data_IF_537373666273
#
_entry.id   IF_537373666273
#
_cell.length_a   1.000
_cell.length_b   1.000
_cell.length_c   1.000
_cell.angle_alpha   90.00
_cell.angle_beta   90.00
_cell.angle_gamma   90.00
#
_symmetry.space_group_name_H-M   'P 1'
#
loop_
_entity.id
_entity.type
_entity.pdbx_description
1 polymer ?
#
# COMPACT_ATOMS: atom_id res chain seq x y z
N UNK A 1 41.70 29.92 53.20
CA UNK A 1 40.53 29.61 52.63
C UNK A 1 39.49 30.51 52.05
N UNK A 2 39.76 31.91 52.34
CA UNK A 2 38.91 33.20 51.70
C UNK A 2 39.85 33.10 50.83
N UNK A 3 41.40 32.84 50.42
CA UNK A 3 41.87 33.70 49.32
C UNK A 3 41.52 32.73 48.01
N UNK A 4 41.37 31.19 48.28
CA UNK A 4 41.55 30.61 47.00
C UNK A 4 39.89 30.42 46.42
N UNK A 5 38.77 30.99 47.14
CA UNK A 5 37.62 30.98 46.47
C UNK A 5 37.50 32.51 45.79
N UNK A 6 38.20 32.95 46.00
CA UNK A 6 38.43 34.52 44.72
C UNK A 6 39.07 34.41 43.39
N UNK A 7 40.20 33.22 43.81
CA UNK A 7 40.58 33.01 42.46
C UNK A 7 39.74 32.39 41.34
N UNK A 8 39.02 31.01 41.45
CA UNK A 8 38.32 30.09 41.26
C UNK A 8 36.83 30.72 40.53
N UNK A 9 36.57 31.83 40.76
CA UNK A 9 35.91 32.88 40.33
C UNK A 9 36.09 33.41 39.69
N UNK A 10 36.81 34.26 40.02
CA UNK A 10 38.06 34.90 38.86
C UNK A 10 38.01 34.41 37.65
N UNK A 11 38.81 33.05 37.49
CA UNK A 11 38.67 32.15 36.61
C UNK A 11 37.74 31.66 35.58
N UNK A 12 36.32 31.45 36.15
CA UNK A 12 35.47 30.82 35.71
C UNK A 12 34.93 32.18 35.38
N UNK A 13 35.05 33.56 35.58
CA UNK A 13 34.25 34.87 35.08
C UNK A 13 35.31 35.04 33.99
N UNK A 14 36.59 34.95 33.90
CA UNK A 14 37.43 35.06 32.87
C UNK A 14 37.12 34.29 31.29
N UNK A 15 36.67 32.66 31.75
CA UNK A 15 36.46 31.84 30.83
C UNK A 15 35.04 32.31 30.48
N UNK A 16 34.11 32.42 31.17
CA UNK A 16 32.84 33.08 30.91
C UNK A 16 32.96 34.36 30.01
N UNK A 17 33.75 35.05 29.87
CA UNK A 17 33.84 36.17 28.87
C UNK A 17 34.53 35.70 27.57
N UNK A 18 35.59 34.99 27.75
CA UNK A 18 36.23 34.42 26.45
C UNK A 18 35.26 33.54 25.45
N UNK A 19 34.42 32.63 26.51
CA UNK A 19 33.62 31.67 25.14
C UNK A 19 32.02 32.30 25.26
N UNK A 20 31.19 33.36 26.19
CA UNK A 20 29.67 33.25 25.86
C UNK A 20 30.08 34.80 25.35
N UNK A 21 30.81 35.56 25.62
CA UNK A 21 30.94 37.33 25.01
C UNK A 21 31.47 37.07 23.35
N UNK A 22 32.21 35.83 23.04
CA UNK A 22 32.35 35.86 21.66
C UNK A 22 30.89 36.61 20.47
N UNK A 23 31.51 37.28 19.59
CA UNK A 23 29.99 37.35 18.90
C UNK A 23 29.39 36.56 17.86
N UNK A 24 30.36 35.59 17.41
CA UNK A 24 29.60 34.03 16.69
C UNK A 24 29.13 33.57 17.42
N UNK A 25 29.21 33.54 19.07
CA UNK A 25 28.49 32.47 19.78
C UNK A 25 27.22 32.91 20.57
N UNK A 26 27.09 34.14 20.48
CA UNK A 26 25.81 34.94 20.97
C UNK A 26 24.88 34.93 20.20
N UNK A 27 25.41 35.01 18.74
CA UNK A 27 24.42 34.54 17.60
C UNK A 27 24.24 33.62 17.42
N UNK A 28 25.26 32.29 17.45
CA UNK A 28 24.22 31.07 17.64
C UNK A 28 23.34 30.94 18.49
N UNK A 29 23.47 31.95 19.21
CA UNK A 29 22.86 31.56 21.00
C UNK A 29 21.21 31.87 20.66
N UNK A 30 21.27 33.47 19.59
CA UNK A 30 20.43 33.80 19.24
C UNK A 30 19.19 33.52 18.08
N UNK A 31 20.28 32.76 17.28
CA UNK A 31 19.84 31.84 16.38
C UNK A 31 18.95 30.61 17.18
N UNK A 32 19.53 30.28 18.21
CA UNK A 32 18.87 28.95 18.66
C UNK A 32 17.78 29.15 19.27
N UNK A 33 17.50 30.62 20.04
CA UNK A 33 16.35 30.66 20.75
C UNK A 33 15.53 31.44 19.71
N UNK A 34 15.72 32.10 18.24
CA UNK A 34 14.53 32.00 17.26
C UNK A 34 14.49 30.96 16.95
N UNK A 35 15.08 30.07 16.67
CA UNK A 35 14.78 28.95 16.76
C UNK A 35 13.54 27.66 17.20
N UNK A 36 14.03 27.89 18.50
CA UNK A 36 13.36 27.17 19.50
C UNK A 36 11.89 28.01 19.90
N UNK A 37 12.19 29.61 19.59
CA UNK A 37 10.33 30.40 19.86
C UNK A 37 10.09 30.39 18.64
N UNK A 38 10.25 29.54 17.18
CA UNK A 38 10.06 29.56 15.79
C UNK A 38 8.94 28.35 15.78
N UNK A 39 9.81 27.55 16.44
CA UNK A 39 9.40 25.84 16.83
C UNK A 39 8.12 25.56 17.93
N UNK A 40 8.28 26.74 18.79
CA UNK A 40 7.41 26.31 19.90
C UNK A 40 6.27 27.26 20.34
N UNK A 41 6.30 28.54 19.60
CA UNK A 41 5.37 29.83 19.43
C UNK A 41 4.63 29.56 18.18
N UNK A 42 5.02 29.17 17.03
CA UNK A 42 4.29 29.37 15.92
C UNK A 42 3.00 28.54 16.55
N UNK A 43 1.55 28.95 15.68
CA UNK A 43 0.52 28.19 16.17
C UNK A 43 0.48 26.97 15.02
N UNK A 44 0.71 27.12 14.72
CA UNK A 44 0.96 25.44 13.45
C UNK A 44 1.29 24.67 13.94
N UNK A 45 2.50 24.60 14.82
CA UNK A 45 3.30 23.50 16.11
C UNK A 45 2.40 23.18 17.26
N UNK A 46 1.94 24.35 17.74
CA UNK A 46 1.18 24.43 19.31
C UNK A 46 -0.15 23.07 18.47
N UNK A 47 -0.69 23.13 17.46
CA UNK A 47 -1.50 22.82 16.81
C UNK A 47 -1.32 21.39 16.78
N UNK A 48 -0.14 21.15 15.78
CA UNK A 48 0.54 19.46 15.74
C UNK A 48 0.12 19.22 17.22
N UNK A 49 1.16 19.58 17.77
CA UNK A 49 1.41 18.90 19.29
C UNK A 49 0.34 18.64 19.83
N UNK A 50 -0.69 19.68 19.78
CA UNK A 50 -1.90 19.57 20.60
C UNK A 50 -2.83 18.28 19.87
N UNK A 51 -2.88 18.48 18.56
CA UNK A 51 -3.63 17.17 17.89
C UNK A 51 -3.18 16.38 18.54
N UNK A 52 -1.32 15.79 18.00
CA UNK A 52 -1.14 14.37 18.66
C UNK A 52 -1.48 14.01 19.79
N UNK A 53 -1.58 15.16 20.63
CA UNK A 53 -1.77 15.06 22.32
C UNK A 53 -3.02 14.75 22.28
N UNK A 54 -4.02 15.31 22.29
CA UNK A 54 -5.27 14.93 21.87
C UNK A 54 -5.71 13.61 21.05
N UNK A 55 -5.09 13.40 20.05
CA UNK A 55 -5.53 12.12 19.39
C UNK A 55 -5.23 10.70 21.01
N UNK A 56 -3.73 10.84 20.85
CA UNK A 56 -3.51 10.41 22.30
C UNK A 56 -4.01 9.91 23.25
N UNK A 57 -4.70 11.20 23.80
CA UNK A 57 -5.54 11.38 24.96
C UNK A 57 -7.36 10.51 24.42
N UNK A 58 -7.40 10.51 23.18
CA UNK A 58 -8.63 9.85 22.33
C UNK A 58 -8.61 8.00 22.45
N UNK A 59 -7.04 7.95 22.23
CA UNK A 59 -6.65 6.48 22.24
C UNK A 59 -6.58 5.73 23.65
N UNK A 60 -6.00 6.40 24.46
CA UNK A 60 -6.51 6.21 25.99
C UNK A 60 -7.52 6.31 26.69
N UNK A 61 -8.75 7.31 26.04
CA UNK A 61 -9.91 7.03 26.74
C UNK A 61 -10.18 5.99 26.19
N UNK A 62 -10.55 6.11 24.59
CA UNK A 62 -11.01 5.29 24.02
C UNK A 62 -10.41 2.82 24.37
N UNK A 63 -9.46 3.05 24.73
CA UNK A 63 -8.99 1.96 25.50
C UNK A 63 -9.33 1.48 26.61
N UNK A 64 -9.81 2.48 27.39
CA UNK A 64 -10.65 2.80 29.09
C UNK A 64 -11.42 2.68 28.80
N UNK A 65 -12.68 2.72 27.70
CA UNK A 65 -13.94 3.19 27.73
C UNK A 65 -14.09 1.18 26.93
N UNK A 66 -13.22 0.79 26.38
CA UNK A 66 -13.19 -0.27 26.12
C UNK A 66 -13.26 -1.41 27.17
N UNK A 67 -12.03 -1.19 28.04
CA UNK A 67 -11.72 -2.23 29.04
C UNK A 67 -13.13 -1.98 30.08
N UNK A 68 -13.85 -0.77 30.19
CA UNK A 68 -15.03 -0.61 31.19
C UNK A 68 -16.38 -1.62 30.26
N UNK A 69 -16.35 -1.37 29.12
CA UNK A 69 -17.43 -2.25 28.03
C UNK A 69 -17.16 -3.38 28.37
N UNK A 70 -15.76 -4.21 28.66
CA UNK A 70 -15.58 -5.66 28.98
C UNK A 70 -15.99 -5.99 29.90
N UNK A 71 -16.47 -5.22 30.92
CA UNK A 71 -17.39 -5.89 32.23
C UNK A 71 -18.70 -5.68 32.06
N UNK A 72 -19.46 -5.01 31.25
CA UNK A 72 -21.01 -5.13 30.76
C UNK A 72 -21.74 -5.48 29.50
N UNK A 73 -20.80 -6.35 28.61
CA UNK A 73 -21.64 -6.58 27.45
C UNK A 73 -20.78 -6.45 26.26
N UNK A 74 -19.01 -6.42 26.22
CA UNK A 74 -18.28 -6.38 24.89
C UNK A 74 -17.96 -7.46 24.42
N UNK A 75 -18.23 -8.53 24.57
CA UNK A 75 -18.29 -9.91 23.71
C UNK A 75 -19.38 -10.02 22.69
N UNK A 76 -20.24 -9.48 22.98
CA UNK A 76 -21.23 -9.29 21.30
C UNK A 76 -20.85 -7.82 20.31
N UNK A 77 -20.15 -7.32 20.72
CA UNK A 77 -19.50 -6.42 20.05
C UNK A 77 -19.05 -6.68 18.91
N UNK A 78 -17.99 -7.65 19.65
CA UNK A 78 -16.34 -8.08 19.31
C UNK A 78 -17.06 -9.17 18.31
N UNK A 79 -18.17 -9.91 18.94
CA UNK A 79 -18.28 -10.96 17.96
C UNK A 79 -19.36 -10.66 16.37
N UNK A 80 -19.48 -9.04 17.13
CA UNK A 80 -20.23 -8.30 15.80
C UNK A 80 -19.22 -7.90 14.82
N UNK A 81 -18.41 -7.10 15.38
CA UNK A 81 -17.39 -6.22 14.42
C UNK A 81 -16.34 -7.55 14.01
N UNK A 82 -16.53 -8.85 14.66
CA UNK A 82 -15.50 -9.94 13.59
C UNK A 82 -16.29 -10.73 12.61
N UNK A 83 -17.96 -10.89 13.08
CA UNK A 83 -19.10 -11.40 12.13
C UNK A 83 -18.54 -11.48 10.57
N UNK A 84 -17.79 -10.34 9.99
CA UNK A 84 -17.78 -10.47 8.69
C UNK A 84 -16.38 -9.99 8.47
N UNK A 85 -16.15 -11.43 7.96
CA UNK A 85 -14.59 -11.65 7.77
C UNK A 85 -14.34 -12.34 6.62
N UNK A 86 -13.20 -12.80 5.55
CA UNK A 86 -13.53 -13.42 4.67
C UNK A 86 -11.41 -14.06 4.87
N UNK A 87 -11.50 -15.25 4.18
CA UNK A 87 -10.08 -15.46 4.58
C UNK A 87 -9.77 -16.91 3.65
N UNK A 88 -8.46 -16.81 3.15
CA UNK A 88 -8.09 -17.70 2.39
C UNK A 88 -6.45 -18.06 2.86
N UNK A 89 -6.66 -19.64 2.46
CA UNK A 89 -5.02 -20.12 2.97
C UNK A 89 -4.98 -21.46 1.87
N UNK A 90 -3.94 -21.13 1.39
CA UNK A 90 -3.11 -21.84 0.62
C UNK A 90 -1.49 -22.33 0.92
N UNK A 91 -0.41 -23.04 0.74
CA UNK A 91 0.40 -23.63 0.65
C UNK A 91 1.46 -22.55 1.57
N UNK A 92 1.76 -21.26 0.26
CA UNK A 92 2.52 -20.80 0.45
C UNK A 92 1.73 -18.93 0.61
N UNK A 93 0.31 -19.31 0.41
CA UNK A 93 -0.56 -17.94 0.31
C UNK A 93 -1.38 -17.82 1.67
N UNK A 94 -1.38 -16.35 2.21
CA UNK A 94 -2.88 -16.34 2.89
C UNK A 94 -3.11 -14.89 2.92
N UNK A 95 -4.73 -14.95 2.96
CA UNK A 95 -5.44 -13.53 2.51
C UNK A 95 -6.41 -13.85 4.16
N UNK A 96 -6.51 -12.62 4.39
CA UNK A 96 -7.72 -12.07 5.20
C UNK A 96 -7.84 -10.84 5.32
N UNK A 97 -9.44 -10.45 5.62
CA UNK A 97 -10.28 -9.59 4.80
C UNK A 97 -11.15 -9.71 5.82
N UNK A 98 -11.14 -8.11 6.48
CA UNK A 98 -12.44 -7.89 7.77
C UNK A 98 -12.89 -6.38 6.84
N UNK A 99 -14.88 -6.46 7.13
CA UNK A 99 -15.39 -5.39 6.78
C UNK A 99 -14.87 -4.13 7.67
N UNK A 100 -14.42 -4.47 8.72
CA UNK A 100 -14.12 -3.08 9.34
C UNK A 100 -15.14 -2.10 10.07
N UNK A 101 -14.86 -0.84 9.61
CA UNK A 101 -16.17 0.36 10.40
C UNK A 101 -17.16 0.90 9.32
N UNK A 102 -16.88 -0.56 8.12
CA UNK A 102 -17.68 0.25 6.86
C UNK A 102 -18.87 -0.29 7.21
N UNK A 103 -20.33 0.02 6.89
CA UNK A 103 -21.46 -0.11 6.39
C UNK A 103 -21.65 -1.43 5.80
N UNK A 104 -20.65 -1.24 4.47
CA UNK A 104 -20.22 -2.28 3.48
C UNK A 104 -18.70 -3.03 3.14
N UNK A 105 -18.93 -4.44 2.52
CA UNK A 105 -17.84 -4.80 2.25
C UNK A 105 -17.24 -4.74 0.61
N UNK A 106 -16.49 -3.22 0.09
CA UNK A 106 -16.10 -3.52 -1.03
C UNK A 106 -15.16 -3.81 -1.67
N UNK A 107 -14.35 -4.04 -1.05
CA UNK A 107 -12.85 -5.19 -0.90
C UNK A 107 -13.16 -6.15 -1.40
N UNK A 108 -12.13 -6.74 -2.64
CA UNK A 108 -12.18 -7.95 -3.24
C UNK A 108 -10.31 -8.48 -2.97
N UNK A 109 -10.24 -10.01 -2.92
CA UNK A 109 -9.24 -10.28 -3.98
C UNK A 109 -9.47 -12.24 -4.57
N UNK A 110 -8.44 -12.15 -5.25
CA UNK A 110 -8.39 -13.30 -5.97
C UNK A 110 -7.37 -13.85 -6.04
N UNK A 111 -6.73 -15.15 -5.85
CA UNK A 111 -5.99 -16.21 -5.91
C UNK A 111 -5.71 -17.18 -6.43
N UNK A 112 -5.47 -17.03 -7.77
CA UNK A 112 -5.14 -17.90 -8.86
C UNK A 112 -3.66 -17.98 -9.03
N UNK A 113 -3.70 -19.94 -8.57
CA UNK A 113 -2.39 -20.77 -8.45
C UNK A 113 -2.22 -22.19 -9.33
N UNK A 114 -1.21 -22.28 -10.48
CA UNK A 114 -1.35 -23.10 -10.97
C UNK A 114 0.24 -24.17 -10.55
N UNK A 115 0.27 -24.56 -9.52
CA UNK A 115 1.05 -25.29 -8.81
C UNK A 115 1.95 -26.20 -9.26
N UNK A 116 0.46 -27.26 -9.74
CA UNK A 116 0.79 -28.93 -10.45
C UNK A 116 1.57 -28.73 -11.91
N UNK A 117 0.59 -28.05 -12.66
CA UNK A 117 1.26 -28.13 -14.14
C UNK A 117 2.22 -26.10 -14.31
N UNK A 118 2.53 -25.70 -13.42
CA UNK A 118 3.02 -24.43 -13.72
C UNK A 118 2.96 -23.96 -15.09
N UNK A 119 1.82 -23.77 -15.55
CA UNK A 119 1.26 -23.64 -16.81
C UNK A 119 1.56 -22.04 -17.30
N UNK A 120 1.34 -21.43 -16.42
CA UNK A 120 1.10 -19.76 -16.25
C UNK A 120 1.76 -19.40 -14.81
N UNK A 121 2.44 -18.23 -14.39
CA UNK A 121 2.75 -17.13 -13.73
C UNK A 121 1.03 -17.43 -12.70
N UNK A 122 1.67 -17.74 -11.20
CA UNK A 122 0.65 -17.25 -10.27
C UNK A 122 0.09 -15.82 -10.33
N UNK A 123 -1.34 -15.50 -10.01
CA UNK A 123 -2.45 -14.75 -10.16
C UNK A 123 -2.49 -14.51 -8.74
N UNK A 124 -2.51 -13.04 -8.62
CA UNK A 124 -3.06 -12.35 -7.39
C UNK A 124 -3.31 -10.98 -7.63
N UNK A 125 -4.48 -10.81 -6.94
CA UNK A 125 -5.48 -9.48 -7.12
C UNK A 125 -6.14 -9.01 -5.97
N UNK A 126 -5.79 -7.30 -5.51
CA UNK A 126 -6.83 -6.90 -4.51
C UNK A 126 -7.42 -5.92 -5.56
N UNK A 127 -8.60 -5.45 -5.31
CA UNK A 127 -9.69 -5.10 -5.82
C UNK A 127 -10.49 -4.33 -4.41
N UNK A 128 -9.76 -3.05 -4.59
CA UNK A 128 -10.32 -2.13 -3.41
C UNK A 128 -10.92 -1.52 -3.82
N UNK A 129 -13.09 -1.66 -3.77
CA UNK A 129 -14.03 -1.17 -4.24
C UNK A 129 -14.85 0.24 -3.84
N UNK A 130 -15.34 1.44 -4.63
CA UNK A 130 -15.62 2.65 -3.64
C UNK A 130 -17.01 3.24 -4.56
N UNK A 131 -17.77 3.72 -3.80
CA UNK A 131 -18.87 3.63 -4.50
C UNK A 131 -20.15 2.64 -4.71
N UNK A 132 -19.83 1.65 -4.62
CA UNK A 132 -20.56 0.31 -4.77
C UNK A 132 -19.53 -1.10 -4.64
N UNK A 133 -20.43 -1.89 -4.79
CA UNK A 133 -19.35 -3.24 -4.60
C UNK A 133 -18.97 -3.60 -6.10
N UNK A 134 -20.06 -3.12 -7.04
CA UNK A 134 -20.73 -4.16 -8.82
C UNK A 134 -18.63 -3.92 -9.21
N UNK A 135 -18.53 -2.99 -9.00
CA UNK A 135 -16.89 -2.79 -10.12
C UNK A 135 -16.08 -3.68 -9.46
N UNK A 136 -15.67 -4.09 -7.80
CA UNK A 136 -14.77 -4.81 -7.86
C UNK A 136 -15.10 -6.03 -7.61
N UNK A 137 -16.40 -6.72 -8.09
CA UNK A 137 -17.08 -7.53 -7.69
C UNK A 137 -16.71 -8.02 -9.44
N UNK A 138 -16.84 -7.44 -10.54
CA UNK A 138 -16.61 -7.56 -11.78
C UNK A 138 -15.14 -7.42 -12.69
N UNK A 139 -13.96 -6.69 -11.50
CA UNK A 139 -12.34 -6.70 -11.84
C UNK A 139 -11.97 -8.07 -10.91
N UNK A 140 -12.78 -8.93 -10.15
CA UNK A 140 -12.37 -10.51 -9.24
C UNK A 140 -12.99 -11.51 -10.36
N UNK A 141 -13.91 -10.88 -10.77
CA UNK A 141 -14.43 -12.22 -11.34
C UNK A 141 -13.92 -12.05 -12.59
N UNK A 142 -13.67 -11.42 -13.95
CA UNK A 142 -13.05 -11.25 -14.87
C UNK A 142 -11.74 -11.41 -15.13
N UNK A 143 -11.00 -10.21 -14.81
CA UNK A 143 -9.19 -10.06 -14.81
C UNK A 143 -8.46 -10.94 -14.82
N UNK A 144 -8.62 -12.07 -13.23
CA UNK A 144 -8.10 -13.49 -13.03
C UNK A 144 -7.98 -14.15 -14.46
N UNK A 145 -8.95 -14.53 -14.90
CA UNK A 145 -9.45 -15.15 -16.02
C UNK A 145 -9.47 -15.20 -17.43
N UNK A 146 -9.29 -14.12 -17.94
CA UNK A 146 -8.69 -12.92 -18.85
C UNK A 146 -7.32 -13.08 -18.75
N UNK A 147 -6.35 -13.10 -17.94
CA UNK A 147 -5.07 -12.80 -17.79
C UNK A 147 -4.46 -14.38 -18.14
N UNK A 148 -5.16 -15.58 -17.50
CA UNK A 148 -4.76 -16.82 -17.05
C UNK A 148 -4.81 -17.05 -18.48
N UNK A 149 -6.10 -16.75 -19.26
CA UNK A 149 -6.16 -17.48 -20.47
C UNK A 149 -5.06 -16.71 -21.67
N UNK A 150 -4.69 -15.53 -21.46
CA UNK A 150 -3.54 -14.85 -22.17
C UNK A 150 -2.28 -15.28 -21.83
N UNK A 151 -1.86 -15.10 -20.78
CA UNK A 151 -0.76 -16.15 -20.44
C UNK A 151 -0.69 -17.74 -20.39
N UNK A 152 -1.52 -18.27 -20.68
CA UNK A 152 -1.28 -19.87 -20.91
C UNK A 152 -1.10 -19.73 -22.40
N UNK A 153 -1.59 -19.21 -23.16
CA UNK A 153 -0.93 -18.52 -24.81
C UNK A 153 0.06 -18.51 -24.93
N UNK A 154 0.40 -17.10 -24.23
CA UNK A 154 1.85 -16.74 -24.12
C UNK A 154 3.06 -17.68 -23.93
N UNK A 155 3.22 -18.37 -22.58
CA UNK A 155 3.76 -19.28 -22.48
C UNK A 155 4.19 -20.82 -23.12
N UNK A 156 3.22 -20.95 -24.23
CA UNK A 156 2.71 -22.29 -25.22
C UNK A 156 3.51 -21.15 -26.25
N UNK A 157 3.33 -20.63 -26.51
CA UNK A 157 4.27 -19.45 -27.73
C UNK A 157 5.62 -19.16 -26.94
N UNK A 158 6.12 -18.85 -26.15
CA UNK A 158 7.12 -18.90 -25.83
C UNK A 158 8.18 -19.64 -25.52
N UNK A 159 7.39 -21.50 -25.26
CA UNK A 159 7.96 -22.68 -25.11
C UNK A 159 8.54 -23.13 -26.57
N UNK A 160 7.60 -22.86 -27.40
CA UNK A 160 7.70 -23.58 -28.63
C UNK A 160 9.00 -22.57 -29.50
N UNK A 161 8.91 -21.44 -28.98
CA UNK A 161 9.84 -20.62 -29.88
C UNK A 161 11.29 -20.76 -29.38
N UNK A 162 11.28 -21.05 -27.93
CA UNK A 162 12.39 -21.78 -27.28
C UNK A 162 12.87 -22.86 -27.87
N UNK A 163 12.37 -23.62 -27.68
CA UNK A 163 12.53 -24.98 -28.92
C UNK A 163 13.26 -24.73 -30.30
N UNK A 164 12.53 -23.56 -30.83
CA UNK A 164 13.04 -23.27 -32.30
C UNK A 164 14.49 -22.90 -32.03
N UNK A 165 14.65 -21.80 -31.42
CA UNK A 165 15.99 -20.96 -30.88
C UNK A 165 17.15 -22.09 -30.81
N UNK A 166 17.25 -22.91 -30.43
CA UNK A 166 17.72 -24.34 -30.01
C UNK A 166 18.32 -24.52 -31.00
N UNK A 167 17.28 -25.03 -31.92
CA UNK A 167 18.05 -25.41 -33.76
C UNK A 167 18.54 -24.03 -34.44
N UNK A 168 18.64 -22.58 -34.25
CA UNK A 168 18.93 -21.71 -34.93
C UNK A 168 19.78 -20.48 -34.40
N UNK A 169 21.10 -20.57 -34.43
CA UNK A 169 21.98 -19.94 -34.23
C UNK A 169 21.80 -18.18 -34.54
N UNK A 170 20.46 -17.62 -34.77
CA UNK A 170 20.44 -16.42 -34.96
C UNK A 170 19.30 -15.43 -33.99
N UNK A 171 20.22 -15.04 -33.11
CA UNK A 171 19.09 -14.15 -32.33
C UNK A 171 18.84 -12.88 -32.93
N UNK A 172 17.31 -12.99 -33.44
CA UNK A 172 16.72 -11.82 -33.51
C UNK A 172 15.95 -11.44 -32.48
N UNK A 173 15.89 -10.27 -32.14
CA UNK A 173 15.34 -9.50 -30.87
C UNK A 173 14.08 -9.14 -32.26
N UNK A 174 13.13 -10.08 -31.30
CA UNK A 174 11.69 -10.44 -31.39
C UNK A 174 11.11 -9.46 -30.50
N UNK A 175 9.85 -8.54 -31.19
CA UNK A 175 9.25 -7.36 -30.37
C UNK A 175 8.12 -8.19 -29.99
N UNK A 176 8.40 -9.25 -28.83
CA UNK A 176 7.09 -10.15 -28.59
C UNK A 176 6.24 -9.63 -27.42
N UNK A 177 4.74 -10.17 -27.23
CA UNK A 177 4.43 -10.05 -26.03
C UNK A 177 5.23 -10.53 -24.49
N UNK A 178 4.86 -9.69 -23.72
CA UNK A 178 5.51 -9.52 -22.38
C UNK A 178 4.51 -9.53 -21.38
N UNK A 179 4.80 -9.74 -20.07
CA UNK A 179 3.79 -9.76 -18.78
C UNK A 179 3.25 -8.19 -18.81
N UNK A 180 4.53 -7.15 -18.48
CA UNK A 180 3.66 -6.12 -18.68
C UNK A 180 2.68 -5.79 -19.56
N UNK A 181 3.14 -5.88 -21.36
CA UNK A 181 2.00 -5.84 -22.14
C UNK A 181 0.83 -6.56 -21.79
N UNK A 182 0.80 -7.41 -21.35
CA UNK A 182 -0.43 -8.71 -20.91
C UNK A 182 -1.03 -7.57 -20.10
N UNK A 183 -0.61 -7.34 -18.85
CA UNK A 183 -1.55 -7.08 -18.06
C UNK A 183 -1.85 -5.49 -17.93
N UNK A 184 -1.37 -4.76 -19.18
CA UNK A 184 -1.65 -3.21 -19.60
C UNK A 184 -2.90 -3.48 -20.62
N UNK A 185 -3.19 -4.55 -21.12
CA UNK A 185 -3.89 -4.76 -22.24
C UNK A 185 -5.09 -5.04 -21.29
N UNK A 186 -4.94 -6.43 -20.72
CA UNK A 186 -6.08 -6.90 -20.49
C UNK A 186 -6.85 -6.14 -19.21
N UNK A 187 -6.11 -4.93 -18.64
CA UNK A 187 -6.77 -4.11 -16.96
C UNK A 187 -7.61 -3.01 -18.12
N UNK A 188 -6.60 -2.39 -19.17
CA UNK A 188 -7.43 -1.49 -19.97
C UNK A 188 -8.88 -2.36 -20.71
N UNK A 189 -8.70 -3.33 -21.05
CA UNK A 189 -9.82 -4.06 -21.50
C UNK A 189 -10.96 -4.30 -20.96
N UNK A 190 -10.49 -4.66 -19.04
CA UNK A 190 -11.53 -4.80 -18.49
C UNK A 190 -11.95 -3.92 -17.79
N UNK A 191 -11.39 -2.55 -17.89
CA UNK A 191 -11.88 -1.20 -18.01
C UNK A 191 -13.12 -0.81 -18.67
N UNK A 192 -12.67 -0.98 -19.84
CA UNK A 192 -14.22 -0.78 -20.83
C UNK A 192 -15.21 -1.52 -20.52
N UNK A 193 -14.92 -2.68 -20.57
CA UNK A 193 -16.15 -3.65 -20.10
C UNK A 193 -16.67 -3.17 -18.76
N UNK A 194 -16.04 -3.03 -17.41
CA UNK A 194 -16.97 -2.18 -16.76
C UNK A 194 -17.50 -0.81 -16.93
N UNK A 195 -17.26 -0.42 -17.72
CA UNK A 195 -17.60 1.35 -18.04
C UNK A 195 -19.00 1.16 -18.52
N UNK A 196 -18.98 -0.23 -19.85
CA UNK A 196 -19.95 -0.92 -20.56
C UNK A 196 -21.43 -0.96 -19.73
N UNK A 197 -21.00 -2.09 -18.65
CA UNK A 197 -21.72 -2.25 -18.18
C UNK A 197 -22.17 -1.62 -16.76
N UNK A 198 -21.39 -0.58 -16.08
CA UNK A 198 -22.11 0.17 -15.07
C UNK A 198 -22.55 1.78 -15.47
N UNK A 199 -22.33 1.96 -16.82
CA UNK A 199 -23.02 3.43 -17.23
C UNK A 199 -24.51 2.95 -17.72
N UNK A 200 -24.45 1.45 -18.37
CA UNK A 200 -25.97 1.13 -18.85
C UNK A 200 -27.08 1.03 -17.73
N UNK A 201 -26.35 1.12 -16.54
CA UNK A 201 -27.00 0.78 -14.82
C UNK A 201 -27.20 2.35 -14.41
N UNK A 202 -26.68 3.42 -14.76
CA UNK A 202 -25.94 4.32 -14.23
C UNK A 202 -25.30 4.26 -12.34
N UNK A 203 -24.71 2.85 -12.89
CA UNK A 203 -23.77 2.63 -11.56
C UNK A 203 -22.33 3.58 -11.48
N UNK A 204 -22.40 3.87 -10.59
CA UNK A 204 -20.92 5.08 -10.51
C UNK A 204 -19.90 4.40 -9.89
N UNK A 205 -19.88 3.25 -9.32
CA UNK A 205 -19.13 2.39 -8.50
C UNK A 205 -17.61 2.04 -9.29
N UNK A 206 -16.63 2.41 -8.49
CA UNK A 206 -15.01 1.96 -9.60
C UNK A 206 -14.70 0.87 -8.39
N UNK A 207 -12.76 1.06 -8.56
CA UNK A 207 -12.34 -0.12 -7.79
C UNK A 207 -10.77 -0.02 -7.85
N UNK A 208 -9.88 0.28 -7.10
CA UNK A 208 -8.56 -0.09 -7.37
C UNK A 208 -8.10 -1.13 -8.15
N UNK A 209 -6.66 -1.48 -8.82
CA UNK A 209 -6.68 -2.67 -9.34
C UNK A 209 -5.17 -3.28 -9.07
N UNK A 210 -4.81 -3.72 -8.06
CA UNK A 210 -3.44 -4.09 -7.39
C UNK A 210 -3.37 -5.49 -7.93
N UNK A 211 -2.49 -5.95 -8.97
CA UNK A 211 -2.36 -7.52 -9.92
C UNK A 211 -1.22 -7.76 -9.54
N UNK A 212 -0.49 -8.98 -9.10
CA UNK A 212 1.20 -9.32 -9.11
C UNK A 212 0.91 -10.93 -9.86
N UNK A 213 1.67 -10.94 -11.54
CA UNK A 213 2.24 -12.00 -11.93
C UNK A 213 4.02 -12.78 -11.44
N UNK A 214 3.55 -13.51 -10.60
CA UNK A 214 4.51 -14.75 -10.21
C UNK A 214 5.03 -15.94 -11.38
N UNK A 215 6.10 -15.88 -11.23
CA UNK A 215 6.86 -17.04 -12.14
C UNK A 215 7.82 -17.24 -11.47
N UNK A 216 8.35 -18.43 -11.85
CA UNK A 216 10.07 -19.05 -11.30
C UNK A 216 11.07 -17.95 -10.80
N UNK A 217 11.03 -17.08 -12.07
CA UNK A 217 12.16 -15.71 -11.65
C UNK A 217 11.95 -14.38 -11.87
N UNK A 218 10.79 -14.44 -12.32
CA UNK A 218 10.30 -12.66 -12.54
C UNK A 218 8.65 -12.87 -11.61
N UNK A 219 8.79 -11.21 -10.60
CA UNK A 219 7.86 -10.81 -10.23
C UNK A 219 6.85 -9.65 -11.65
N UNK A 220 6.02 -9.81 -11.81
CA UNK A 220 5.49 -8.56 -12.79
C UNK A 220 4.33 -7.56 -12.02
N UNK A 221 4.42 -6.17 -11.37
CA UNK A 221 2.84 -6.04 -10.46
C UNK A 221 2.52 -4.56 -11.10
N UNK A 222 1.08 -5.30 -11.52
CA UNK A 222 0.41 -3.79 -12.13
C UNK A 222 -0.96 -2.78 -10.83
N UNK A 223 -0.40 -1.83 -10.90
CA UNK A 223 -1.21 -0.98 -9.87
C UNK A 223 -2.28 0.11 -11.04
N UNK A 224 -3.33 0.03 -10.17
CA UNK A 224 -4.12 1.00 -10.75
C UNK A 224 -4.71 1.66 -9.21
N UNK A 225 -4.81 2.83 -8.61
CA UNK A 225 -5.05 3.24 -7.63
C UNK A 225 -4.01 3.23 -6.01
N UNK A 226 -4.56 2.83 -5.32
CA UNK A 226 -4.27 3.50 -3.88
C UNK A 226 -3.56 2.28 -2.65
N UNK A 227 -4.26 0.96 -3.42
CA UNK A 227 -3.65 -0.03 -2.82
C UNK A 227 -2.07 0.02 -3.22
N UNK A 228 -1.41 -1.20 -2.30
CA UNK A 228 -0.11 -1.09 -2.86
C UNK A 228 0.18 -2.56 -2.38
N UNK A 229 1.58 -2.62 -3.08
CA UNK A 229 2.52 -4.14 -2.83
C UNK A 229 3.38 -3.82 -2.28
N UNK A 230 4.04 -4.68 -1.40
CA UNK A 230 5.42 -4.28 -0.71
C UNK A 230 6.04 -5.52 -0.74
N UNK A 231 7.72 -6.07 -1.13
CA UNK A 231 8.25 -7.01 -0.71
C UNK A 231 9.34 -7.24 0.10
N UNK A 232 9.69 -7.95 0.98
CA UNK A 232 10.57 -8.49 2.32
C UNK A 232 12.00 -8.79 0.72
N UNK A 233 12.86 -8.41 0.66
CA UNK A 233 14.00 -8.96 0.47
C UNK A 233 14.80 -9.88 1.33
N UNK A 234 15.91 -10.59 0.57
CA UNK A 234 16.44 -11.52 1.76
C UNK A 234 17.46 -11.00 3.09
N UNK A 235 17.47 -9.71 3.18
CA UNK A 235 18.20 -8.95 3.77
C UNK A 235 17.25 -8.48 4.86
N UNK A 236 15.43 -8.57 4.57
CA UNK A 236 14.58 -8.23 5.64
C UNK A 236 14.38 -6.54 5.29
N UNK A 237 14.65 -5.73 3.54
CA UNK A 237 14.05 -4.61 3.72
C UNK A 237 12.83 -4.84 2.76
N UNK A 238 12.15 -3.59 3.01
CA UNK A 238 10.73 -3.57 2.44
C UNK A 238 11.36 -2.44 0.83
N UNK A 239 10.79 -3.31 0.15
CA UNK A 239 10.98 -3.10 -1.57
C UNK A 239 9.91 -2.68 -2.09
N UNK A 240 9.19 -1.49 -2.50
CA UNK A 240 7.48 -0.82 -2.72
C UNK A 240 7.92 -1.84 -4.17
N UNK A 241 6.69 -2.48 -4.71
CA UNK A 241 5.96 -2.97 -5.67
C UNK A 241 5.06 -2.36 -6.33
N UNK A 242 5.07 -1.28 -5.97
CA UNK A 242 4.17 -0.22 -6.71
C UNK A 242 3.96 1.09 -5.83
N UNK A 243 3.31 2.05 -6.11
CA UNK A 243 3.33 3.36 -6.28
C UNK A 243 1.78 3.84 -6.11
N UNK A 244 1.36 4.28 -4.75
CA UNK A 244 0.18 4.60 -5.18
C UNK A 244 -0.33 5.61 -6.10
N UNK A 245 -1.74 6.13 -6.65
CA UNK A 245 -2.20 6.85 -7.26
C UNK A 245 -2.67 8.11 -6.63
N UNK A 246 -2.35 8.98 -5.99
CA UNK A 246 -2.64 9.87 -5.25
C UNK A 246 -3.02 11.01 -5.94
N UNK A 247 -3.78 12.23 -5.48
CA UNK A 247 -4.18 13.15 -6.58
C UNK A 247 -3.09 14.36 -6.25
N UNK A 248 -2.24 14.86 -4.82
CA UNK A 248 -1.63 15.53 -4.72
C UNK A 248 -0.12 15.58 -5.24
N UNK A 249 0.33 13.82 -5.85
CA UNK A 249 1.13 13.97 -6.68
C UNK A 249 1.64 14.48 -7.75
N UNK A 250 2.87 14.98 -8.21
CA UNK A 250 2.90 15.88 -8.99
C UNK A 250 2.75 15.22 -10.97
N UNK A 251 3.18 13.89 -11.42
CA UNK A 251 2.59 13.72 -12.13
C UNK A 251 1.49 13.61 -12.26
N UNK A 252 0.11 13.07 -11.54
CA UNK A 252 -1.34 12.55 -10.88
C UNK A 252 -1.81 14.19 -11.41
N UNK A 253 -1.37 15.17 -10.47
CA UNK A 253 -2.01 17.07 -10.19
C UNK A 253 -1.70 17.49 -11.91
N UNK A 254 -0.37 17.17 -12.35
CA UNK A 254 -0.42 17.71 -13.47
C UNK A 254 -1.43 17.39 -14.32
N UNK A 255 -1.27 16.14 -14.83
CA UNK A 255 -2.67 15.39 -15.62
C UNK A 255 -4.11 15.89 -15.60
N UNK A 256 -4.31 15.46 -14.26
CA UNK A 256 -5.62 15.99 -14.01
C UNK A 256 -5.95 17.53 -14.64
N UNK A 257 -5.12 18.55 -13.92
CA UNK A 257 -4.95 19.84 -14.36
C UNK A 257 -5.12 20.30 -15.81
N UNK A 258 -4.39 19.24 -16.56
CA UNK A 258 -4.07 19.34 -17.68
C UNK A 258 -5.64 19.08 -18.87
N UNK A 259 -6.40 18.25 -17.75
CA UNK A 259 -7.89 17.37 -18.40
C UNK A 259 -9.06 18.47 -18.06
N UNK A 260 -8.46 19.74 -17.26
CA UNK A 260 -9.57 20.74 -17.17
C UNK A 260 -9.84 20.96 -15.70
N UNK A 261 -9.30 19.71 -15.11
CA UNK A 261 -10.09 19.16 -13.65
C UNK A 261 -9.28 19.73 -12.73
N UNK A 262 -9.70 19.86 -11.19
CA UNK A 262 -9.26 20.26 -10.36
C UNK A 262 -9.03 19.32 -8.92
N UNK A 263 -8.11 19.56 -8.16
CA UNK A 263 -7.88 18.87 -6.73
C UNK A 263 -8.43 19.73 -5.39
N UNK A 264 -9.17 19.31 -4.59
CA UNK A 264 -9.75 20.07 -3.45
C UNK A 264 -9.30 18.94 -2.40
N UNK A 265 -9.06 19.78 -1.18
CA UNK A 265 -8.70 19.20 0.51
C UNK A 265 -10.34 18.94 0.99
N UNK A 266 -10.50 17.50 1.13
CA UNK A 266 -11.85 17.84 2.22
C UNK A 266 -11.79 16.06 3.40
N UNK A 267 -10.70 16.61 4.21
CA UNK A 267 -10.42 15.08 5.08
C UNK A 267 -9.19 14.48 4.28
N UNK A 268 -9.34 14.32 3.16
CA UNK A 268 -7.82 14.04 2.22
C UNK A 268 -7.98 14.79 0.68
N UNK A 269 -6.99 14.90 0.01
CA UNK A 269 -7.27 15.27 -1.41
C UNK A 269 -7.33 14.69 -2.15
N UNK A 270 -8.92 15.01 -2.96
CA UNK A 270 -9.76 14.42 -4.09
C UNK A 270 -9.69 14.93 -5.44
N UNK A 271 -9.66 14.14 -6.59
CA UNK A 271 -10.29 14.67 -7.52
C UNK A 271 -11.51 15.20 -7.77
N UNK A 272 -11.73 16.66 -8.21
CA UNK A 272 -13.23 17.16 -8.50
C UNK A 272 -13.50 17.50 -6.78
N UNK A 273 -13.31 16.96 -6.14
CA UNK A 273 -13.59 16.83 -4.84
C UNK A 273 -14.02 15.70 -4.05
N UNK A 274 -14.35 14.47 -5.11
CA UNK A 274 -14.85 13.80 -5.18
C UNK A 274 -14.19 12.30 -4.15
N UNK A 275 -13.21 12.21 -5.32
CA UNK A 275 -12.60 10.74 -5.03
C UNK A 275 -10.94 10.69 -4.73
N UNK A 276 -10.64 9.87 -3.99
CA UNK A 276 -9.26 10.48 -2.44
C UNK A 276 -8.00 9.92 -3.82
N UNK A 277 -8.42 8.99 -4.89
CA UNK A 277 -7.56 8.74 -5.67
C UNK A 277 -7.47 9.29 -7.36
N UNK A 278 -6.62 8.77 -7.96
CA UNK A 278 -6.27 9.86 -9.24
C UNK A 278 -6.72 8.76 -10.56
N UNK A 279 -6.26 7.21 -10.65
CA UNK A 279 -6.77 6.14 -11.01
C UNK A 279 -7.41 5.26 -10.40
N UNK A 280 -8.25 4.83 -11.48
CA UNK A 280 -9.09 3.42 -11.15
C UNK A 280 -9.75 2.73 -12.16
N UNK A 281 -10.43 1.53 -11.71
CA UNK A 281 -11.13 0.96 -13.01
C UNK A 281 -12.85 1.49 -12.80
N UNK A 282 -13.68 1.51 -13.46
CA UNK A 282 -15.03 1.97 -13.00
C UNK A 282 -14.81 3.98 -13.24
N UNK A 283 -15.88 4.44 -12.04
CA UNK A 283 -15.98 5.83 -12.56
C UNK A 283 -16.27 5.92 -13.11
N UNK A 284 -16.92 6.21 -14.46
CA UNK A 284 -17.71 6.88 -15.72
C UNK A 284 -18.10 8.31 -15.42
N UNK A 285 -18.49 8.71 -14.46
CA UNK A 285 -18.52 9.98 -14.36
C UNK A 285 -16.79 10.61 -15.18
N UNK A 286 -16.21 10.27 -13.97
CA UNK A 286 -15.07 10.90 -13.80
C UNK A 286 -13.65 10.48 -15.34
N UNK A 287 -14.10 9.70 -15.59
CA UNK A 287 -13.43 9.09 -16.84
C UNK A 287 -14.02 10.14 -17.90
N UNK A 288 -15.42 10.54 -17.72
CA UNK A 288 -15.65 11.06 -18.89
C UNK A 288 -15.33 12.68 -19.05
N UNK A 289 -14.80 12.74 -17.43
CA UNK A 289 -13.86 14.50 -18.00
C UNK A 289 -12.59 13.89 -17.91
N UNK A 290 -11.77 12.90 -18.71
CA UNK A 290 -10.61 12.73 -18.45
C UNK A 290 -9.28 12.74 -17.23
N UNK A 291 -10.37 12.98 -16.02
CA UNK A 291 -9.57 13.08 -14.55
C UNK A 291 -9.29 12.60 -13.95
N UNK A 292 -10.02 11.07 -13.99
CA UNK A 292 -9.38 9.86 -13.78
C UNK A 292 -9.40 8.76 -14.84
N UNK A 293 -8.27 8.00 -14.27
CA UNK A 293 -7.40 7.36 -15.89
C UNK A 293 -7.38 5.76 -15.20
N UNK A 294 -7.72 4.67 -16.44
CA UNK A 294 -7.11 3.28 -15.77
C UNK A 294 -5.97 2.72 -15.92
N UNK A 295 -4.93 3.57 -16.78
CA UNK A 295 -3.56 3.08 -16.52
C UNK A 295 -2.86 2.59 -15.55
N UNK A 296 -2.25 1.22 -15.78
CA UNK A 296 -1.53 0.63 -14.54
C UNK A 296 -0.22 1.27 -14.59
N UNK A 297 0.18 1.89 -13.40
CA UNK A 297 1.87 2.04 -13.34
C UNK A 297 2.59 0.36 -13.66
N UNK A 298 3.18 -0.28 -13.99
CA UNK A 298 3.57 -1.63 -14.00
C UNK A 298 5.29 -1.73 -13.60
N UNK A 299 5.69 -2.64 -12.83
CA UNK A 299 7.10 -3.12 -12.54
C UNK A 299 7.45 -4.36 -12.40
N UNK A 300 8.80 -4.43 -13.05
CA UNK A 300 9.07 -6.26 -13.16
C UNK A 300 10.18 -6.39 -12.05
N UNK A 301 10.01 -7.28 -11.28
CA UNK A 301 11.56 -7.58 -10.39
C UNK A 301 12.18 -9.10 -10.70
N UNK A 302 13.19 -9.36 -10.79
CA UNK A 302 13.81 -10.56 -10.83
C UNK A 302 14.41 -11.26 -9.62
N UNK A 303 13.61 -12.22 -9.24
CA UNK A 303 13.73 -12.77 -8.10
C UNK A 303 14.73 -13.29 -7.41
N UNK A 304 15.83 -13.77 -8.64
CA UNK A 304 17.04 -14.60 -8.34
C UNK A 304 18.10 -13.74 -7.43
N UNK A 305 17.81 -12.58 -7.91
CA UNK A 305 18.56 -11.46 -7.78
C UNK A 305 18.17 -10.84 -6.07
N UNK A 306 16.67 -10.60 -5.85
CA UNK A 306 16.16 -10.37 -4.64
C UNK A 306 16.04 -10.94 -3.32
N UNK A 307 16.22 -12.36 -3.96
CA UNK A 307 16.01 -13.51 -3.09
C UNK A 307 14.67 -13.27 -2.14
N UNK A 308 13.70 -12.72 -2.86
CA UNK A 308 12.18 -12.37 -1.33
C UNK A 308 12.20 -13.09 -0.15
N UNK A 309 12.07 -12.93 0.74
CA UNK A 309 11.04 -13.69 1.76
C UNK A 309 9.78 -13.94 1.67
N UNK A 310 8.60 -12.76 1.34
CA UNK A 310 7.56 -12.91 0.98
C UNK A 310 7.31 -11.70 0.25
N UNK A 311 6.06 -11.40 -0.07
CA UNK A 311 5.50 -10.11 -0.39
C UNK A 311 3.95 -9.98 0.53
N UNK A 312 3.57 -8.85 0.26
CA UNK A 312 2.54 -8.16 0.60
C UNK A 312 1.73 -7.16 -0.13
N UNK A 313 0.25 -7.56 -0.42
CA UNK A 313 -0.57 -6.92 -1.67
C UNK A 313 -1.87 -6.69 -0.65
N UNK A 314 -1.86 -5.25 -0.38
CA UNK A 314 -3.27 -4.86 0.40
C UNK A 314 -3.91 -3.98 -0.06
N UNK A 315 -5.18 -3.38 0.53
CA UNK A 315 -6.16 -1.94 0.17
C UNK A 315 -5.61 -1.10 0.97
N UNK A 316 -5.72 0.63 1.31
CA UNK A 316 -5.05 0.96 1.44
C UNK A 316 -5.42 1.48 3.35
N UNK A 317 -6.79 0.72 3.47
CA UNK A 317 -7.23 0.12 4.75
C UNK A 317 -5.42 -0.81 5.77
N UNK A 318 -4.66 -0.99 5.14
CA UNK A 318 -3.52 -1.31 5.95
C UNK A 318 -2.88 -0.19 5.53
N UNK A 319 -2.52 0.61 4.50
CA UNK A 319 -1.14 1.56 4.33
C UNK A 319 -1.41 2.53 5.04
N UNK A 320 -2.77 2.76 5.06
CA UNK A 320 -3.10 4.22 6.06
C UNK A 320 -2.55 4.21 7.87
N UNK A 321 -2.34 2.90 8.13
CA UNK A 321 -2.06 2.58 9.65
C UNK A 321 -0.51 2.30 9.56
N UNK A 322 0.13 1.27 8.53
CA UNK A 322 1.24 0.99 8.38
C UNK A 322 2.50 1.56 7.01
N UNK A 323 3.52 1.92 7.80
CA UNK A 323 4.38 1.95 7.03
C UNK A 323 5.00 0.59 6.21
N UNK A 324 5.02 1.02 5.24
CA UNK A 324 6.14 -0.18 4.43
C UNK A 324 7.38 -1.43 5.46
N UNK A 325 8.13 -0.43 5.91
CA UNK A 325 8.84 -1.20 7.06
C UNK A 325 8.31 -1.84 8.04
N UNK A 326 7.16 -0.91 8.45
CA UNK A 326 6.55 -1.71 10.20
C UNK A 326 6.10 -2.87 9.65
N UNK A 327 5.18 -2.99 8.05
CA UNK A 327 4.45 -4.47 7.94
C UNK A 327 5.48 -5.09 7.45
N UNK A 328 6.49 -5.11 6.68
CA UNK A 328 7.40 -6.02 6.68
C UNK A 328 8.21 -6.90 7.97
N UNK A 329 8.25 -5.70 9.02
CA UNK A 329 9.12 -6.01 10.09
C UNK A 329 7.66 -6.78 11.04
N UNK A 330 6.41 -6.43 11.11
CA UNK A 330 5.58 -7.16 11.66
C UNK A 330 4.93 -8.59 11.39
N UNK A 331 5.19 -8.74 9.77
CA UNK A 331 4.75 -10.33 9.36
C UNK A 331 6.53 -11.11 9.22
N UNK A 332 7.25 -10.45 9.12
CA UNK A 332 8.12 -11.52 8.97
C UNK A 332 8.76 -11.93 9.95
N UNK A 333 8.91 -11.56 11.59
CA UNK A 333 7.89 -12.12 13.10
C UNK A 333 7.47 -13.04 13.11
N UNK A 334 5.87 -13.12 12.27
CA UNK A 334 5.02 -13.69 12.10
C UNK A 334 4.85 -14.36 10.93
N UNK A 335 5.47 -14.93 10.22
CA UNK A 335 5.46 -15.94 9.03
C UNK A 335 5.24 -17.34 9.45
N UNK A 336 5.45 -18.17 10.59
CA UNK A 336 5.46 -19.15 11.38
C UNK A 336 3.83 -19.16 11.60
N UNK A 337 3.39 -18.29 11.91
CA UNK A 337 1.56 -18.00 12.08
C UNK A 337 0.56 -18.78 11.20
N UNK A 338 -0.68 -19.12 11.62
CA UNK A 338 -1.45 -20.36 10.28
C UNK A 338 -1.87 -19.44 9.51
N UNK A 339 -1.83 -17.95 9.49
CA UNK A 339 -2.08 -16.63 8.14
C UNK A 339 -0.88 -16.32 8.08
N UNK A 340 0.31 -16.45 8.31
CA UNK A 340 1.85 -15.94 7.91
C UNK A 340 1.71 -14.08 7.95
N UNK A 341 1.01 -14.26 9.24
CA UNK A 341 1.06 -12.69 9.76
C UNK A 341 -0.24 -12.10 9.22
N UNK A 342 -0.89 -12.09 8.32
CA UNK A 342 -2.14 -11.43 7.20
C UNK A 342 -3.20 -11.14 8.58
N UNK A 343 -3.65 -12.49 9.19
CA UNK A 343 -4.50 -12.26 9.74
C UNK A 343 -4.34 -10.96 11.21
N UNK A 344 -2.85 -11.62 11.42
CA UNK A 344 -2.37 -10.77 13.01
C UNK A 344 -2.37 -9.33 12.64
N UNK A 345 -1.72 -8.82 10.85
CA UNK A 345 -1.34 -7.39 10.78
C UNK A 345 -3.05 -6.37 10.10
N UNK A 346 -3.85 -7.52 9.67
CA UNK A 346 -5.23 -7.17 9.77
C UNK A 346 -5.86 -6.36 11.25
N UNK A 347 -5.97 -7.36 12.15
CA UNK A 347 -6.25 -7.19 13.54
C UNK A 347 -5.85 -5.66 13.77
N UNK A 348 -4.36 -5.60 13.94
CA UNK A 348 -3.58 -4.46 14.15
C UNK A 348 -3.86 -3.36 13.53
N UNK A 349 -4.39 -3.45 11.90
CA UNK A 349 -4.72 -2.26 11.47
C UNK A 349 -6.14 -1.51 11.84
N UNK A 350 -7.17 -2.65 12.21
CA UNK A 350 -8.32 -2.38 13.37
C UNK A 350 -7.97 -1.89 14.36
N UNK A 351 -7.36 -2.42 15.39
CA UNK A 351 -7.15 -2.01 16.41
C UNK A 351 -6.21 -0.55 16.21
N UNK A 352 -5.41 -0.56 15.74
CA UNK A 352 -5.25 1.02 15.13
C UNK A 352 -6.31 2.37 14.75
N UNK A 353 -7.18 1.72 14.49
CA UNK A 353 -8.69 2.49 14.13
C UNK A 353 -8.49 2.95 12.67
N UNK A 354 -8.14 2.20 11.75
CA UNK A 354 -8.59 2.35 10.66
C UNK A 354 -9.95 2.21 10.18
N UNK A 355 -10.62 3.04 9.25
CA UNK A 355 -12.04 3.07 9.61
C UNK A 355 -12.56 2.44 8.23
N UNK A 356 -11.65 1.99 7.82
CA UNK A 356 -11.61 0.99 6.36
C UNK A 356 -11.79 -0.56 6.18
N UNK A 357 -12.86 -0.37 4.96
CA UNK A 357 -12.36 -2.14 4.66
C UNK A 357 -10.78 -2.48 5.00
N UNK A 358 -10.22 -3.43 5.15
CA UNK A 358 -9.04 -4.04 5.30
C UNK A 358 -8.51 -5.03 4.83
N UNK A 359 -7.96 -5.49 3.40
CA UNK A 359 -6.72 -7.05 2.97
C UNK A 359 -6.34 -6.60 2.90
N UNK A 360 -5.53 -7.75 3.60
CA UNK A 360 -3.91 -8.13 3.01
C UNK A 360 -3.72 -9.31 3.02
N UNK A 361 -2.94 -9.50 1.85
CA UNK A 361 -2.38 -11.07 1.36
C UNK A 361 -0.81 -10.98 1.02
N UNK A 362 -0.42 -12.20 1.91
CA UNK A 362 1.06 -12.40 2.42
C UNK A 362 1.22 -13.63 1.35
N UNK A 363 2.13 -13.67 0.42
CA UNK A 363 2.88 -14.73 -0.34
C UNK A 363 4.11 -14.67 -0.21
N UNK A 364 4.04 -16.17 0.40
CA UNK A 364 5.58 -16.73 0.74
C UNK A 364 5.98 -17.05 -0.10
N UNK A 365 7.66 -16.97 -0.72
CA UNK A 365 8.66 -17.25 -1.79
C UNK A 365 8.74 -18.64 -1.53
N UNK A 366 8.96 -19.25 -1.70
CA UNK A 366 9.77 -20.49 -2.04
C UNK A 366 11.14 -20.39 -1.56
N UNK A 367 11.61 -20.84 -0.12
CA UNK A 367 13.37 -21.21 -0.01
C UNK A 367 13.75 -21.79 -0.96
N UNK A 368 15.42 -21.29 -1.49
CA UNK A 368 16.05 -22.32 -2.29
C UNK A 368 16.12 -23.86 -1.13
N UNK A 369 15.48 -24.46 -0.35
CA UNK A 369 16.24 -25.60 0.57
C UNK A 369 15.26 -26.19 0.83
N UNK A 370 14.22 -26.41 -0.17
CA UNK A 370 12.84 -27.50 0.13
C UNK A 370 12.50 -28.05 -1.15
N UNK A 371 13.75 -28.19 -1.72
CA UNK A 371 13.52 -29.63 -2.84
C UNK A 371 13.90 -30.67 -2.31
N UNK A 372 13.26 -31.56 -1.60
CA UNK A 372 13.64 -32.71 -1.13
C UNK A 372 12.19 -33.72 -1.59
#
# INVERSE_FOLDING_TARGET
MIEDTMTLLSLLGRIMRYFLLRPETLFLLCISLALWSYFFHTDEVKTIVKSSRDAVKMVKGKVAEMMQNERFGGLDVLDAEFSKTWEFKSNNVAVYSIQGRRDHMEDRFEVLTDIVNKSHPSIFGIFDGHGGEAAADFAKAHLPEALRQQLLTYERERERDREKDKEKDEKKEKGGLSYPSILEQQILTLDREILDKLSATYNEAGTTCLVALLSDKELTVANVGDSRGVLCDKDGNAIPLSHDHKPYQLKERKRIKKAGGFISFNGSWRVQGILAMSRSLGDYPLKNLNVVIPDPDIMSFDLNKLQPEFMILASDGLWDTFSNEEAVRFIRERLDEPHFGAKSIVLQSFYRGCPDNITVMVVKFKGKGNEQ
#
